data_IF_172771432312
#
_entry.id   IF_172771432312
#
_cell.length_a   1.000
_cell.length_b   1.000
_cell.length_c   1.000
_cell.angle_alpha   90.00
_cell.angle_beta   90.00
_cell.angle_gamma   90.00
#
_symmetry.space_group_name_H-M   'P 1'
#
loop_
_entity.id
_entity.type
_entity.pdbx_description
1 polymer ?
#
# COMPACT_ATOMS: atom_id res chain seq x y z
N UNK A 1 33.66 2.14 8.15
CA UNK A 1 32.82 1.27 8.57
C UNK A 1 32.79 -0.05 7.71
N UNK A 2 32.96 -0.95 8.25
CA UNK A 2 32.28 -1.80 6.58
C UNK A 2 31.08 -2.56 7.11
N UNK A 3 30.37 -2.86 5.46
CA UNK A 3 29.12 -3.42 5.53
C UNK A 3 28.91 -4.39 6.62
N UNK A 4 27.66 -4.78 7.53
CA UNK A 4 27.28 -6.29 7.93
C UNK A 4 27.92 -7.49 7.26
N UNK A 5 27.21 -7.00 5.52
CA UNK A 5 27.55 -8.10 4.49
C UNK A 5 28.93 -8.64 4.41
N UNK A 6 29.69 -7.49 4.25
CA UNK A 6 31.31 -8.20 4.53
C UNK A 6 31.48 -8.50 5.66
N UNK A 7 31.34 -7.89 6.92
CA UNK A 7 31.97 -8.27 8.10
C UNK A 7 31.77 -9.48 8.51
N UNK A 8 30.48 -9.82 8.29
CA UNK A 8 29.87 -11.53 8.95
C UNK A 8 29.86 -12.27 7.47
N UNK A 9 30.46 -12.02 6.31
CA UNK A 9 30.30 -12.91 5.28
C UNK A 9 30.59 -14.57 5.51
N UNK A 10 31.84 -14.98 6.03
CA UNK A 10 31.66 -16.56 6.77
C UNK A 10 30.78 -16.56 7.49
N UNK A 11 30.21 -15.65 8.19
CA UNK A 11 28.62 -16.65 8.93
C UNK A 11 27.56 -16.64 7.96
N UNK A 12 27.07 -16.00 7.54
CA UNK A 12 26.28 -16.02 6.23
C UNK A 12 26.08 -16.96 5.70
N UNK A 13 24.88 -17.55 4.95
CA UNK A 13 24.35 -18.54 4.24
C UNK A 13 23.77 -18.05 2.68
N UNK A 14 23.71 -16.71 2.79
CA UNK A 14 23.33 -15.77 1.84
C UNK A 14 22.60 -14.20 2.47
N UNK A 15 22.02 -13.67 1.23
CA UNK A 15 22.49 -12.30 1.43
C UNK A 15 20.69 -11.92 0.15
N UNK A 16 19.82 -11.47 0.54
CA UNK A 16 18.48 -11.05 -0.01
C UNK A 16 18.18 -9.61 -0.20
N UNK A 17 18.55 -9.16 -1.18
CA UNK A 17 17.75 -7.61 -1.44
C UNK A 17 16.37 -7.58 -2.36
N UNK A 18 15.30 -7.26 -2.16
CA UNK A 18 13.86 -7.10 -3.11
C UNK A 18 13.25 -6.18 -1.96
N UNK A 19 12.71 -5.83 -2.70
CA UNK A 19 11.10 -4.58 -2.49
C UNK A 19 10.47 -5.68 -1.97
N UNK A 20 9.93 -4.96 -0.81
CA UNK A 20 9.12 -5.52 0.36
C UNK A 20 7.43 -5.27 0.38
N UNK A 21 7.05 -4.16 1.05
CA UNK A 21 5.73 -3.74 1.14
C UNK A 21 5.54 -2.54 0.15
N UNK A 22 4.85 -2.72 -0.73
CA UNK A 22 4.86 -1.54 -2.03
C UNK A 22 3.59 -1.14 -2.46
N UNK A 23 3.38 0.10 -2.10
CA UNK A 23 1.62 0.88 -1.98
C UNK A 23 1.37 1.89 -2.81
N UNK A 24 1.34 1.64 -3.69
CA UNK A 24 1.26 2.26 -5.13
C UNK A 24 -0.18 3.41 -5.33
N UNK A 25 -0.01 4.48 -5.41
CA UNK A 25 -1.40 5.08 -5.39
C UNK A 25 -1.96 5.48 -7.00
N UNK A 26 -2.86 5.80 -7.21
CA UNK A 26 -3.81 5.77 -8.97
C UNK A 26 -4.80 7.01 -8.79
N UNK A 27 -4.21 8.08 -9.71
CA UNK A 27 -4.76 9.30 -10.17
C UNK A 27 -5.31 9.16 -11.23
N UNK A 28 -6.55 10.27 -11.47
CA UNK A 28 -6.73 10.35 -12.38
C UNK A 28 -6.50 11.99 -12.48
N UNK A 29 -5.86 12.06 -13.69
CA UNK A 29 -5.32 13.88 -13.82
C UNK A 29 -6.33 14.46 -14.32
N UNK A 30 -7.56 14.67 -15.30
CA UNK A 30 -8.40 15.12 -15.20
C UNK A 30 -9.15 15.54 -14.11
N UNK A 31 -9.55 14.68 -12.78
CA UNK A 31 -9.90 14.59 -11.90
C UNK A 31 -8.92 14.59 -10.25
N UNK A 32 -7.86 14.59 -10.44
CA UNK A 32 -7.21 14.71 -9.16
C UNK A 32 -6.71 15.65 -8.07
N UNK A 33 -6.75 16.89 -9.17
CA UNK A 33 -7.28 18.18 -8.38
C UNK A 33 -8.31 19.00 -8.81
N UNK A 34 -8.62 20.06 -7.99
CA UNK A 34 -10.21 21.04 -8.13
C UNK A 34 -9.87 21.03 -9.78
N UNK A 35 -8.94 22.25 -10.04
CA UNK A 35 -8.80 23.21 -11.17
C UNK A 35 -9.24 21.80 -12.72
N UNK A 36 -8.61 20.65 -12.33
CA UNK A 36 -8.89 19.61 -13.86
C UNK A 36 -10.31 19.03 -13.17
N UNK A 37 -10.56 18.62 -12.05
CA UNK A 37 -12.51 18.85 -11.83
C UNK A 37 -13.33 19.42 -12.57
N UNK A 38 -12.85 20.75 -12.25
CA UNK A 38 -13.88 22.31 -12.68
C UNK A 38 -13.66 22.50 -13.90
N UNK A 39 -12.30 22.27 -14.92
CA UNK A 39 -12.30 21.64 -16.26
C UNK A 39 -12.93 21.06 -17.10
N UNK A 40 -12.76 19.67 -16.31
CA UNK A 40 -13.71 18.52 -17.10
C UNK A 40 -15.44 18.60 -17.06
N UNK A 41 -15.83 19.57 -15.62
CA UNK A 41 -16.98 19.75 -15.51
C UNK A 41 -17.60 20.39 -16.49
N UNK A 42 -17.03 21.81 -16.57
CA UNK A 42 -17.06 22.70 -17.53
C UNK A 42 -17.29 22.13 -19.31
N UNK A 43 -16.49 21.16 -19.62
CA UNK A 43 -16.76 20.94 -21.22
C UNK A 43 -17.68 19.56 -21.12
N UNK A 44 -18.16 19.41 -20.26
CA UNK A 44 -19.07 18.63 -19.91
C UNK A 44 -20.53 18.99 -19.76
N UNK A 45 -20.71 20.79 -20.02
CA UNK A 45 -21.74 21.26 -19.58
C UNK A 45 -22.24 21.16 -18.20
N UNK A 46 -21.76 20.62 -17.45
CA UNK A 46 -21.95 20.18 -15.75
C UNK A 46 -22.21 21.69 -15.09
N UNK A 47 -23.07 22.35 -14.12
CA UNK A 47 -23.06 23.32 -13.32
C UNK A 47 -22.06 22.78 -12.31
N UNK A 48 -20.82 24.14 -11.84
CA UNK A 48 -20.42 23.57 -10.74
C UNK A 48 -20.94 23.38 -9.18
N UNK A 49 -22.10 24.06 -9.24
CA UNK A 49 -23.14 23.59 -7.70
C UNK A 49 -23.88 22.37 -8.03
N UNK A 50 -24.14 21.95 -9.18
CA UNK A 50 -24.38 20.13 -9.69
C UNK A 50 -23.74 19.13 -9.70
N UNK A 51 -22.57 19.52 -9.10
CA UNK A 51 -21.17 18.07 -9.29
C UNK A 51 -21.08 17.51 -7.96
N UNK A 52 -22.31 17.35 -7.53
CA UNK A 52 -22.38 16.15 -6.34
C UNK A 52 -23.51 15.67 -6.93
N UNK A 53 -24.46 16.35 -7.35
CA UNK A 53 -25.71 15.65 -7.93
C UNK A 53 -25.64 14.82 -9.18
N UNK A 54 -25.25 15.59 -10.04
CA UNK A 54 -24.88 14.83 -11.73
C UNK A 54 -23.86 14.53 -12.16
N UNK A 55 -22.71 14.25 -10.90
CA UNK A 55 -21.23 13.87 -11.43
C UNK A 55 -20.59 12.52 -10.14
N UNK A 56 -20.80 13.39 -9.01
CA UNK A 56 -20.22 12.75 -8.16
C UNK A 56 -20.85 11.44 -7.35
N UNK A 57 -22.43 11.48 -7.33
CA UNK A 57 -23.85 10.59 -6.80
C UNK A 57 -23.73 9.59 -7.53
N UNK A 58 -24.15 9.65 -9.33
CA UNK A 58 -23.97 8.51 -9.98
C UNK A 58 -22.77 7.68 -9.88
N UNK A 59 -21.11 7.75 -10.04
CA UNK A 59 -20.18 7.51 -10.10
C UNK A 59 -20.20 7.02 -9.00
N UNK A 60 -20.57 7.37 -7.70
CA UNK A 60 -20.64 6.41 -6.11
C UNK A 60 -21.39 5.13 -6.09
N UNK A 61 -22.88 5.43 -7.14
CA UNK A 61 -23.29 3.98 -7.60
C UNK A 61 -23.17 3.15 -8.10
N UNK A 62 -22.36 3.62 -9.37
CA UNK A 62 -21.86 2.50 -9.86
C UNK A 62 -20.36 2.07 -9.31
N UNK A 63 -19.99 2.89 -8.74
CA UNK A 63 -18.64 1.66 -8.05
C UNK A 63 -19.05 0.83 -7.39
N UNK A 64 -20.13 0.98 -6.05
CA UNK A 64 -20.94 0.32 -5.47
C UNK A 64 -21.38 -0.68 -5.92
N UNK A 65 -22.05 -0.57 -7.30
CA UNK A 65 -22.86 -1.69 -8.36
C UNK A 65 -22.00 -2.02 -8.93
N UNK A 66 -20.68 -2.08 -9.22
CA UNK A 66 -19.36 -2.59 -9.78
C UNK A 66 -18.93 -3.33 -8.84
N UNK A 67 -18.85 -3.12 -7.98
CA UNK A 67 -18.48 -4.14 -6.48
C UNK A 67 -19.42 -5.06 -6.08
N UNK A 68 -20.53 -4.85 -6.08
CA UNK A 68 -21.44 -5.89 -6.00
C UNK A 68 -21.36 -6.96 -7.44
N UNK A 69 -21.70 -6.48 -8.42
CA UNK A 69 -21.20 -7.56 -9.71
C UNK A 69 -19.91 -8.36 -9.84
N UNK A 70 -18.94 -7.59 -9.38
CA UNK A 70 -17.93 -8.42 -9.44
C UNK A 70 -17.68 -9.60 -7.91
N UNK A 71 -18.53 -9.27 -6.87
CA UNK A 71 -18.07 -10.39 -5.91
C UNK A 71 -19.21 -11.06 -6.04
N UNK A 72 -20.31 -10.89 -6.73
CA UNK A 72 -21.82 -11.65 -7.20
C UNK A 72 -20.96 -12.84 -8.24
N UNK A 73 -20.21 -12.29 -9.21
CA UNK A 73 -19.42 -13.22 -10.31
C UNK A 73 -18.22 -13.84 -9.71
N UNK A 74 -17.83 -13.57 -8.54
CA UNK A 74 -16.83 -14.67 -8.29
C UNK A 74 -17.32 -15.85 -6.81
N UNK A 75 -18.61 -15.37 -6.60
CA UNK A 75 -18.88 -16.02 -5.25
C UNK A 75 -18.46 -15.75 -3.91
N UNK A 76 -18.37 -14.01 -4.13
CA UNK A 76 -17.58 -13.62 -3.09
C UNK A 76 -18.54 -12.98 -2.35
N UNK A 77 -18.26 -12.79 -0.53
CA UNK A 77 -19.50 -11.83 0.09
C UNK A 77 -18.39 -10.34 0.12
N UNK A 78 -19.34 -9.47 0.44
CA UNK A 78 -19.21 -8.28 0.38
C UNK A 78 -19.19 -8.10 2.28
N UNK A 79 -17.82 -7.89 2.71
CA UNK A 79 -18.32 -7.54 4.55
C UNK A 79 -17.23 -5.79 4.74
N UNK A 80 -18.26 -5.70 5.74
CA UNK A 80 -18.53 -4.50 6.31
C UNK A 80 -16.92 -4.37 7.41
N UNK A 81 -16.40 -3.95 7.39
CA UNK A 81 -15.34 -3.68 8.26
C UNK A 81 -16.00 -2.26 9.53
N UNK A 82 -16.40 -2.59 10.33
CA UNK A 82 -17.10 -1.37 10.90
C UNK A 82 -16.42 -1.12 12.54
N UNK A 83 -15.67 -2.14 12.53
CA UNK A 83 -14.89 -2.55 13.98
C UNK A 83 -13.80 -1.68 13.90
N UNK A 84 -13.07 -0.72 14.79
CA UNK A 84 -11.90 0.18 14.79
C UNK A 84 -10.39 -0.82 14.58
N UNK A 85 -10.49 -1.93 15.95
CA UNK A 85 -9.92 -2.96 16.20
C UNK A 85 -9.85 -4.24 15.43
N UNK A 86 -10.49 -4.36 14.71
CA UNK A 86 -10.56 -5.49 13.76
C UNK A 86 -9.58 -5.13 12.38
N UNK A 87 -8.10 -5.74 11.93
CA UNK A 87 -7.61 -5.56 11.25
C UNK A 87 -7.97 -6.61 9.91
N UNK A 88 -8.01 -5.76 9.14
CA UNK A 88 -8.92 -6.03 7.59
C UNK A 88 -8.04 -7.31 7.05
N UNK A 89 -6.71 -7.51 7.59
CA UNK A 89 -5.77 -8.32 7.29
C UNK A 89 -6.24 -9.68 7.88
N UNK A 90 -7.14 -9.80 8.69
CA UNK A 90 -6.97 -10.98 9.81
C UNK A 90 -8.32 -11.52 9.23
N UNK A 91 -9.12 -10.71 8.76
CA UNK A 91 -10.57 -11.13 7.87
C UNK A 91 -9.81 -11.85 6.80
N UNK A 92 -9.02 -11.55 6.10
CA UNK A 92 -8.63 -12.19 4.72
C UNK A 92 -7.82 -13.02 4.99
N UNK A 93 -6.98 -12.82 5.31
CA UNK A 93 -6.21 -14.29 6.36
C UNK A 93 -7.37 -15.36 6.38
N UNK A 94 -8.60 -15.31 7.51
CA UNK A 94 -9.42 -16.39 7.42
C UNK A 94 -10.03 -16.75 6.56
N UNK A 95 -10.24 -15.66 5.27
CA UNK A 95 -10.50 -16.44 4.22
C UNK A 95 -10.17 -17.47 3.21
N UNK A 96 -8.72 -16.86 3.11
CA UNK A 96 -7.37 -17.62 2.45
C UNK A 96 -7.63 -19.11 3.15
N UNK A 97 -7.87 -18.93 4.69
CA UNK A 97 -7.51 -20.38 5.45
C UNK A 97 -8.47 -21.18 5.30
N UNK A 98 -9.04 -21.08 4.40
CA UNK A 98 -10.82 -21.75 3.92
C UNK A 98 -10.66 -21.87 2.61
N UNK A 99 -10.30 -21.24 1.64
CA UNK A 99 -9.95 -21.48 0.07
C UNK A 99 -9.09 -21.63 -0.10
N UNK A 100 -8.13 -21.58 0.14
CA UNK A 100 -6.74 -21.90 -0.23
C UNK A 100 -5.99 -20.58 -0.66
N UNK A 101 -4.74 -21.16 -1.24
CA UNK A 101 -4.49 -19.66 -1.74
C UNK A 101 -3.93 -19.54 -3.15
N UNK A 102 -5.13 -20.39 -3.81
CA UNK A 102 -5.68 -20.12 -5.83
C UNK A 102 -5.76 -19.19 -5.94
N UNK A 103 -5.12 -18.30 -7.23
CA UNK A 103 -5.55 -17.48 -7.69
C UNK A 103 -6.79 -16.50 -8.03
N UNK A 104 -7.05 -15.27 -7.73
CA UNK A 104 -8.38 -14.74 -7.96
C UNK A 104 -8.57 -14.03 -6.98
N UNK A 105 -9.89 -13.41 -7.09
CA UNK A 105 -10.91 -12.47 -5.66
C UNK A 105 -11.10 -13.58 -4.51
N UNK A 106 -10.48 -12.79 -3.31
CA UNK A 106 -10.27 -13.25 -2.04
C UNK A 106 -10.89 -13.38 -1.45
N UNK A 107 -11.39 -11.50 -1.39
CA UNK A 107 -12.89 -11.05 -0.62
C UNK A 107 -12.75 -9.71 -1.06
N UNK A 108 -13.93 -8.79 -0.45
CA UNK A 108 -14.28 -7.52 -0.70
C UNK A 108 -14.58 -6.88 0.49
N UNK A 109 -13.68 -5.93 0.98
CA UNK A 109 -13.96 -5.43 2.51
C UNK A 109 -14.76 -4.05 1.85
N UNK A 110 -15.67 -3.34 2.93
CA UNK A 110 -16.08 -2.38 2.85
C UNK A 110 -15.65 -1.12 4.21
N UNK A 111 -15.14 -0.25 4.20
CA UNK A 111 -15.07 0.37 4.99
C UNK A 111 -15.39 2.26 5.12
N UNK A 112 -16.07 2.86 6.11
CA UNK A 112 -15.95 4.31 5.50
C UNK A 112 -14.78 4.93 6.02
N UNK A 113 -13.59 5.68 5.51
CA UNK A 113 -12.79 6.18 5.57
C UNK A 113 -12.68 7.71 5.18
N UNK A 114 -12.00 8.80 5.85
CA UNK A 114 -11.69 10.06 5.19
C UNK A 114 -10.78 9.97 3.81
N UNK A 115 -11.71 10.80 2.87
CA UNK A 115 -10.93 11.26 1.66
C UNK A 115 -11.26 12.58 1.55
N UNK A 116 -10.08 12.67 0.30
CA UNK A 116 -10.28 14.32 -0.64
C UNK A 116 -11.72 14.38 -0.97
N UNK A 117 -12.03 15.65 -1.19
CA UNK A 117 -13.36 15.42 -1.75
C UNK A 117 -13.10 17.28 -2.69
N UNK A 118 -14.57 17.85 -3.05
CA UNK A 118 -14.21 18.88 -3.69
C UNK A 118 -15.37 19.38 -2.82
N UNK A 119 -15.62 20.63 -2.95
CA UNK A 119 -16.90 21.43 -2.54
C UNK A 119 -17.25 22.70 -3.49
N UNK A 120 -18.30 23.11 -4.41
CA UNK A 120 -18.82 24.43 -5.44
C UNK A 120 -18.54 25.45 -4.60
N UNK A 121 -18.02 26.24 -5.22
CA UNK A 121 -17.42 27.85 -5.16
C UNK A 121 -18.06 28.48 -6.09
N UNK A 122 -18.16 29.74 -5.40
CA UNK A 122 -18.54 31.37 -6.21
C UNK A 122 -17.43 32.33 -6.06
N UNK A 123 -16.82 32.58 -6.66
CA UNK A 123 -15.90 33.96 -6.90
C UNK A 123 -16.55 35.35 -7.18
N UNK A 124 -17.26 36.26 -5.90
CA UNK A 124 -17.57 37.09 -5.77
C UNK A 124 -17.11 38.43 -6.61
N UNK A 125 -16.06 38.21 -7.22
CA UNK A 125 -15.22 39.53 -7.49
C UNK A 125 -15.09 39.26 -9.22
N UNK A 126 -14.72 37.74 -9.28
CA UNK A 126 -14.75 37.19 -10.79
C UNK A 126 -15.69 36.93 -11.52
N UNK A 127 -17.25 36.61 -10.66
CA UNK A 127 -18.05 36.26 -10.94
C UNK A 127 -17.71 34.15 -11.74
N UNK A 128 -16.95 33.90 -11.44
CA UNK A 128 -16.90 32.45 -11.79
C UNK A 128 -16.99 31.66 -10.60
N UNK A 129 -17.57 30.12 -11.23
CA UNK A 129 -17.73 29.66 -10.30
C UNK A 129 -16.35 28.25 -10.61
N UNK A 130 -16.35 27.48 -9.62
CA UNK A 130 -15.57 26.35 -10.17
C UNK A 130 -15.13 25.66 -8.46
N UNK A 131 -14.48 24.42 -8.67
CA UNK A 131 -14.47 23.87 -7.61
C UNK A 131 -13.25 23.82 -6.57
N UNK A 132 -13.28 23.47 -5.00
CA UNK A 132 -12.14 24.07 -4.21
C UNK A 132 -11.83 22.81 -3.52
N UNK A 133 -10.44 22.09 -2.98
CA UNK A 133 -10.00 20.95 -2.61
C UNK A 133 -11.46 21.08 -0.91
N UNK A 134 -11.93 19.46 -0.69
CA UNK A 134 -12.46 19.90 0.41
C UNK A 134 -11.73 18.31 1.04
N UNK A 135 -12.04 18.11 2.18
CA UNK A 135 -12.22 16.80 3.30
C UNK A 135 -13.40 16.39 3.03
N UNK A 136 -13.77 14.87 3.09
CA UNK A 136 -15.30 14.06 3.42
C UNK A 136 -14.84 12.80 4.12
N UNK A 137 -15.87 11.80 4.13
CA UNK A 137 -16.11 10.44 4.28
C UNK A 137 -16.18 9.81 3.15
N UNK A 138 -16.08 8.91 2.64
CA UNK A 138 -16.74 7.99 1.69
C UNK A 138 -16.54 6.19 1.91
N UNK A 139 -17.19 5.35 1.56
CA UNK A 139 -17.07 4.13 1.59
C UNK A 139 -15.67 3.97 0.61
N UNK A 140 -15.17 3.10 1.02
CA UNK A 140 -13.86 2.25 0.55
C UNK A 140 -13.98 1.17 0.41
N UNK A 141 -13.76 0.73 -1.22
CA UNK A 141 -14.18 -1.03 -1.05
C UNK A 141 -12.72 -1.61 -1.33
N UNK A 142 -12.28 -2.61 -0.70
CA UNK A 142 -10.96 -2.85 -0.57
C UNK A 142 -11.16 -4.19 -1.63
N UNK A 143 -10.55 -4.71 -3.02
CA UNK A 143 -11.14 -5.85 -3.81
C UNK A 143 -9.20 -6.70 -2.95
N UNK A 144 -9.10 -7.38 -2.31
CA UNK A 144 -8.20 -8.50 -2.83
C UNK A 144 -8.29 -9.46 -2.90
N UNK A 145 -6.96 -10.12 -3.64
CA UNK A 145 -6.86 -11.13 -4.88
C UNK A 145 -5.28 -11.74 -4.45
N UNK A 146 -5.63 -12.93 -5.06
CA UNK A 146 -4.17 -13.33 -4.73
C UNK A 146 -3.56 -13.54 -6.49
N UNK A 147 -2.87 -12.57 -6.97
CA UNK A 147 -2.31 -12.46 -8.59
C UNK A 147 -1.40 -13.43 -8.52
N UNK A 148 -1.16 -14.17 -9.74
CA UNK A 148 -0.36 -15.30 -9.97
C UNK A 148 1.28 -14.73 -10.26
N UNK A 149 1.45 -13.26 -10.64
CA UNK A 149 2.71 -12.30 -9.91
C UNK A 149 2.94 -11.79 -9.24
N UNK A 150 2.14 -11.07 -8.22
CA UNK A 150 2.24 -10.26 -7.28
C UNK A 150 1.52 -11.00 -5.82
N UNK A 151 1.22 -12.67 -6.18
CA UNK A 151 0.47 -13.14 -4.89
C UNK A 151 -0.17 -12.30 -4.16
N UNK A 152 -0.66 -12.23 -2.92
CA UNK A 152 -1.76 -11.28 -2.00
C UNK A 152 -1.44 -10.11 -2.25
N UNK A 153 -2.52 -9.48 -2.93
CA UNK A 153 -2.34 -7.83 -3.16
C UNK A 153 -4.13 -7.43 -2.73
N UNK A 154 -4.07 -5.98 -3.26
CA UNK A 154 -5.20 -5.36 -2.75
C UNK A 154 -5.63 -3.72 -3.15
N UNK A 155 -6.48 -3.86 -3.86
CA UNK A 155 -7.59 -2.48 -4.88
C UNK A 155 -8.14 -1.88 -3.75
N UNK A 156 -7.32 -0.98 -3.13
CA UNK A 156 -8.56 0.11 -2.42
C UNK A 156 -9.32 1.45 -3.19
N UNK A 157 -10.36 1.27 -3.20
CA UNK A 157 -11.22 2.00 -4.39
C UNK A 157 -12.54 2.88 -3.68
N UNK A 158 -12.23 3.95 -3.44
CA UNK A 158 -12.98 5.44 -2.99
C UNK A 158 -14.12 5.37 -3.58
N UNK A 159 -15.11 5.46 -2.92
CA UNK A 159 -16.31 5.27 -3.69
C UNK A 159 -17.28 7.16 -4.00
N UNK A 160 -15.98 7.64 -3.93
CA UNK A 160 -16.09 9.36 -3.91
C UNK A 160 -14.86 10.16 -4.96
N UNK A 161 -15.34 10.85 -5.67
CA UNK A 161 -14.64 11.86 -6.51
C UNK A 161 -13.42 12.30 -5.88
N UNK A 162 -12.37 12.20 -5.87
CA UNK A 162 -11.48 12.19 -7.08
C UNK A 162 -10.82 11.07 -7.18
N UNK A 163 -11.80 9.45 -7.00
CA UNK A 163 -11.50 8.34 -7.43
C UNK A 163 -9.83 7.76 -6.66
N UNK A 164 -9.49 8.51 -6.10
CA UNK A 164 -7.74 8.32 -6.07
C UNK A 164 -7.40 6.79 -5.39
N UNK A 165 -7.12 5.33 -6.08
CA UNK A 165 -7.04 4.67 -5.59
C UNK A 165 -5.81 4.03 -5.15
N UNK A 166 -5.46 3.23 -4.20
CA UNK A 166 -4.60 3.00 -3.56
C UNK A 166 -4.40 1.31 -3.74
N UNK A 167 -3.06 0.83 -4.11
CA UNK A 167 -2.55 -0.44 -4.45
C UNK A 167 -1.75 -1.07 -3.94
N UNK A 168 -1.83 -2.11 -3.02
CA UNK A 168 -0.79 -2.75 -2.20
C UNK A 168 -0.22 -4.42 -2.55
N UNK A 169 0.94 -4.32 -3.07
CA UNK A 169 1.79 -5.82 -3.00
C UNK A 169 3.25 -5.86 -2.12
N UNK A 170 3.72 -6.93 -1.87
CA UNK A 170 4.62 -7.30 -1.63
C UNK A 170 5.56 -7.83 -2.39
N UNK A 171 6.81 -7.47 -2.21
CA UNK A 171 7.70 -7.97 -3.29
C UNK A 171 8.12 -9.19 -3.32
N UNK A 172 8.37 -9.83 -2.04
CA UNK A 172 8.72 -10.49 -1.24
C UNK A 172 7.75 -12.43 -1.81
N UNK A 173 6.38 -11.86 -1.95
CA UNK A 173 5.69 -12.82 -2.85
C UNK A 173 5.53 -12.33 -4.12
N UNK A 174 6.31 -11.51 -4.76
CA UNK A 174 6.63 -11.60 -5.92
C UNK A 174 7.78 -12.48 -6.36
N UNK A 175 8.58 -12.46 -5.66
CA UNK A 175 9.77 -13.20 -5.37
C UNK A 175 9.38 -14.72 -5.19
N UNK A 176 9.00 -14.93 -4.35
CA UNK A 176 8.39 -16.25 -3.89
C UNK A 176 7.46 -16.99 -5.14
N UNK A 177 6.91 -16.05 -5.66
CA UNK A 177 6.75 -16.81 -7.33
C UNK A 177 7.18 -17.41 -8.03
N UNK A 178 8.73 -16.32 -8.66
CA UNK A 178 9.59 -16.23 -9.13
C UNK A 178 10.16 -17.51 -8.87
N UNK A 179 10.28 -18.12 -7.30
CA UNK A 179 11.31 -19.28 -6.71
C UNK A 179 10.71 -20.09 -7.42
N UNK A 180 9.15 -19.98 -7.05
CA UNK A 180 8.38 -21.64 -7.64
C UNK A 180 8.26 -21.58 -8.95
N UNK A 181 8.11 -21.00 -9.75
CA UNK A 181 8.39 -20.50 -11.17
C UNK A 181 9.61 -21.28 -11.51
N UNK A 182 11.05 -21.40 -10.97
CA UNK A 182 11.91 -21.22 -11.05
C UNK A 182 12.62 -22.62 -10.86
N UNK A 183 11.51 -23.42 -9.74
CA UNK A 183 12.23 -24.66 -9.26
C UNK A 183 13.35 -24.72 -8.28
N UNK A 184 13.25 -23.51 -7.44
CA UNK A 184 13.84 -23.18 -6.00
C UNK A 184 13.42 -23.43 -5.27
N UNK A 185 14.15 -24.02 -4.41
CA UNK A 185 13.75 -24.15 -2.57
C UNK A 185 13.69 -23.23 -2.18
N UNK A 186 13.10 -22.49 -1.15
CA UNK A 186 13.29 -21.85 -0.14
C UNK A 186 12.29 -22.38 1.43
N UNK A 187 12.27 -21.30 2.32
CA UNK A 187 11.33 -21.92 3.06
C UNK A 187 11.40 -20.04 3.82
N UNK A 188 10.40 -19.91 4.58
CA UNK A 188 9.71 -18.76 5.23
C UNK A 188 9.22 -18.52 6.37
N UNK A 189 9.81 -17.77 7.31
CA UNK A 189 8.95 -17.57 8.44
C UNK A 189 8.34 -15.95 8.41
N UNK A 190 7.04 -16.26 8.50
CA UNK A 190 5.49 -14.77 8.34
C UNK A 190 6.27 -14.42 6.30
N UNK A 191 7.13 -13.30 6.98
CA UNK A 191 7.54 -12.18 5.58
C UNK A 191 8.84 -12.41 4.97
N UNK A 192 9.91 -13.47 5.87
CA UNK A 192 11.08 -12.92 5.94
C UNK A 192 11.71 -14.67 5.24
N UNK A 193 12.47 -14.63 3.84
CA UNK A 193 13.48 -15.67 3.06
C UNK A 193 14.03 -16.17 4.51
N UNK A 194 14.10 -17.46 4.98
CA UNK A 194 14.51 -17.89 6.17
C UNK A 194 16.16 -18.91 5.35
N UNK A 195 15.74 -19.27 4.62
CA UNK A 195 16.52 -19.97 3.28
C UNK A 195 16.16 -19.96 1.84
N UNK A 196 17.09 -20.38 1.30
CA UNK A 196 16.82 -20.13 -0.15
C UNK A 196 18.46 -20.84 -1.10
N UNK A 197 18.12 -21.65 -1.43
CA UNK A 197 18.63 -22.94 -2.19
C UNK A 197 19.66 -22.35 -3.42
N UNK A 198 19.37 -21.37 -3.48
CA UNK A 198 20.34 -20.47 -4.38
C UNK A 198 20.58 -19.10 -4.36
N UNK A 199 20.86 -18.15 -3.38
CA UNK A 199 20.83 -16.62 -3.34
C UNK A 199 21.37 -15.88 -4.59
N UNK A 200 21.93 -16.68 -5.08
CA UNK A 200 22.60 -15.81 -6.19
C UNK A 200 21.45 -15.32 -7.24
N UNK A 201 20.75 -16.45 -7.69
CA UNK A 201 19.80 -16.58 -8.41
C UNK A 201 18.28 -16.05 -8.37
N UNK A 202 18.17 -16.44 -6.86
CA UNK A 202 17.33 -15.15 -6.46
C UNK A 202 17.56 -13.81 -6.14
N UNK A 203 18.43 -13.36 -6.20
CA UNK A 203 18.56 -11.67 -6.22
C UNK A 203 18.47 -11.44 -7.72
N UNK A 204 19.22 -12.21 -8.40
CA UNK A 204 19.15 -11.77 -10.06
C UNK A 204 17.58 -11.99 -10.84
N UNK A 205 16.55 -12.59 -9.56
CA UNK A 205 14.95 -13.32 -10.21
C UNK A 205 14.50 -11.48 -9.95
N UNK A 206 15.11 -11.00 -8.03
CA UNK A 206 14.07 -10.00 -7.22
C UNK A 206 14.46 -8.82 -8.33
N UNK A 207 16.26 -8.69 -8.91
CA UNK A 207 16.51 -7.71 -9.75
C UNK A 207 15.70 -7.38 -10.87
N UNK A 208 14.98 -8.36 -11.24
CA UNK A 208 14.06 -8.30 -13.04
C UNK A 208 12.70 -7.46 -12.30
N UNK A 209 12.04 -7.23 -11.27
CA UNK A 209 10.70 -6.35 -10.76
C UNK A 209 10.77 -4.84 -11.83
N UNK A 210 10.11 -4.99 -12.74
CA UNK A 210 9.65 -3.76 -13.62
C UNK A 210 9.05 -3.44 -13.37
N UNK A 211 8.37 -1.57 -13.72
CA UNK A 211 7.78 -0.70 -13.08
C UNK A 211 6.60 -1.03 -13.76
N UNK A 212 6.70 -1.37 -15.50
CA UNK A 212 6.13 -1.30 -16.98
C UNK A 212 5.08 -2.93 -16.11
N UNK A 213 5.78 -3.97 -15.61
CA UNK A 213 5.08 -5.29 -15.03
C UNK A 213 3.78 -4.59 -14.41
N UNK A 214 4.47 -4.17 -13.21
CA UNK A 214 3.60 -3.81 -12.17
C UNK A 214 2.60 -2.75 -12.76
N UNK A 215 2.72 -2.06 -13.70
CA UNK A 215 1.86 -0.62 -13.99
C UNK A 215 0.42 -1.91 -15.20
N UNK A 216 0.92 -2.94 -15.99
CA UNK A 216 0.09 -3.92 -16.65
C UNK A 216 -1.16 -4.62 -15.55
N UNK A 217 -0.35 -4.61 -14.30
CA UNK A 217 -1.30 -5.29 -13.06
C UNK A 217 -2.45 -4.19 -12.68
N UNK A 218 -1.81 -2.89 -12.23
CA UNK A 218 -2.51 -1.88 -11.87
C UNK A 218 -3.62 -1.71 -12.56
N UNK A 219 -3.70 -1.33 -14.40
CA UNK A 219 -4.24 -0.80 -15.12
C UNK A 219 -5.42 -1.77 -14.94
N UNK A 220 -5.16 -3.11 -15.31
CA UNK A 220 -5.68 -3.91 -15.03
C UNK A 220 -7.37 -4.27 -14.26
N UNK A 221 -6.17 -3.95 -12.73
CA UNK A 221 -7.32 -4.01 -11.23
C UNK A 221 -8.20 -2.95 -11.28
N UNK A 222 -7.30 -1.50 -12.10
CA UNK A 222 -8.18 -0.33 -12.16
C UNK A 222 -9.43 -0.52 -12.91
N UNK A 223 -9.34 -1.58 -14.21
CA UNK A 223 -10.14 -1.39 -15.13
C UNK A 223 -10.94 -2.23 -14.95
N UNK A 224 -11.28 -3.07 -13.76
CA UNK A 224 -11.97 -4.16 -13.36
C UNK A 224 -13.21 -3.51 -12.20
N UNK A 225 -11.99 -2.44 -11.15
CA UNK A 225 -12.89 -2.52 -10.08
C UNK A 225 -13.30 -0.97 -10.09
N UNK A 226 -12.65 -0.05 -11.01
CA UNK A 226 -13.33 1.29 -10.69
C UNK A 226 -13.18 1.67 -11.99
N UNK A 227 -14.61 1.82 -12.93
CA UNK A 227 -14.67 1.86 -14.47
C UNK A 227 -14.76 3.74 -15.06
N UNK A 228 -15.18 4.25 -13.95
CA UNK A 228 -14.52 5.99 -13.79
C UNK A 228 -13.89 6.62 -14.92
N UNK A 229 -12.46 5.27 -15.36
CA UNK A 229 -11.37 6.40 -16.02
C UNK A 229 -11.91 6.30 -17.99
N UNK A 230 -12.88 5.29 -17.74
CA UNK A 230 -13.42 5.44 -19.45
C UNK A 230 -14.61 7.13 -19.44
N UNK A 231 -14.94 7.49 -18.62
CA UNK A 231 -15.76 8.84 -17.99
C UNK A 231 -14.73 9.93 -18.52
N UNK A 232 -13.09 10.22 -18.41
CA UNK A 232 -12.35 10.87 -18.20
C UNK A 232 -11.54 10.85 -19.60
N UNK A 233 -11.67 9.43 -20.01
CA UNK A 233 -11.03 9.07 -21.49
C UNK A 233 -9.69 9.14 -21.20
N UNK A 234 -8.93 8.76 -20.03
CA UNK A 234 -7.77 9.01 -19.52
C UNK A 234 -7.17 7.41 -18.34
N UNK A 235 -6.37 7.30 -18.65
CA UNK A 235 -5.80 6.09 -18.21
C UNK A 235 -5.48 5.94 -16.38
N UNK A 236 -5.07 5.82 -15.77
CA UNK A 236 -4.88 5.71 -13.95
C UNK A 236 -3.15 6.75 -14.29
N UNK A 237 -3.01 7.22 -13.49
CA UNK A 237 -1.39 7.65 -13.27
C UNK A 237 -1.09 7.54 -11.92
N UNK A 238 -0.17 5.89 -12.29
CA UNK A 238 0.54 5.61 -11.07
C UNK A 238 1.91 6.44 -10.37
N UNK A 239 1.83 6.44 -9.26
CA UNK A 239 2.88 7.01 -8.39
C UNK A 239 3.19 6.34 -7.22
N UNK A 240 4.38 5.48 -6.68
CA UNK A 240 4.71 4.97 -5.39
C UNK A 240 4.43 6.23 -4.38
N UNK A 241 3.40 5.85 -3.11
CA UNK A 241 3.25 6.05 -2.09
C UNK A 241 4.23 5.47 -1.17
N UNK A 242 4.34 4.36 -0.70
CA UNK A 242 5.57 3.78 -0.13
C UNK A 242 5.96 2.73 -0.77
N UNK A 243 7.48 2.75 -0.58
CA UNK A 243 8.11 1.62 -1.11
C UNK A 243 9.07 0.93 -0.27
N UNK A 244 9.31 0.03 0.40
CA UNK A 244 10.23 -0.68 1.34
C UNK A 244 11.18 -1.54 0.39
N UNK A 245 12.67 -1.19 0.57
CA UNK A 245 13.27 -2.24 0.33
C UNK A 245 14.02 -3.05 1.75
N UNK A 246 13.94 -4.03 1.40
CA UNK A 246 14.76 -4.49 2.77
C UNK A 246 16.22 -5.65 2.26
N UNK A 247 16.96 -6.04 3.08
CA UNK A 247 18.51 -6.66 2.51
C UNK A 247 18.24 -7.97 3.88
N UNK A 248 18.21 -8.72 3.47
CA UNK A 248 17.67 -9.80 4.45
C UNK A 248 18.92 -10.76 4.42
N UNK A 249 19.79 -10.93 5.72
CA UNK A 249 21.16 -11.38 6.12
C UNK A 249 20.91 -12.65 6.55
N UNK A 250 21.11 -13.58 6.18
CA UNK A 250 20.78 -15.18 6.33
C UNK A 250 21.80 -15.59 7.32
N UNK A 251 21.66 -15.54 8.14
CA UNK A 251 23.25 -16.44 9.55
C UNK A 251 23.07 -18.07 9.49
N UNK A 252 23.87 -18.56 9.24
CA UNK A 252 24.30 -19.96 9.42
C UNK A 252 24.02 -20.37 11.11
N UNK A 253 24.33 -19.52 11.95
CA UNK A 253 23.94 -19.90 13.59
C UNK A 253 23.03 -18.46 13.78
N UNK A 254 22.52 -18.82 14.66
CA UNK A 254 21.33 -18.09 15.38
C UNK A 254 22.23 -17.66 16.74
N UNK A 255 23.12 -18.20 17.24
CA UNK A 255 24.15 -17.62 18.09
C UNK A 255 25.19 -16.40 18.28
N UNK A 256 25.12 -16.56 16.31
CA UNK A 256 25.93 -15.71 15.88
C UNK A 256 25.35 -14.08 16.06
N UNK A 257 23.77 -14.28 15.29
CA UNK A 257 22.60 -13.44 15.14
C UNK A 257 22.74 -12.89 16.77
N UNK A 258 22.48 -13.73 17.75
CA UNK A 258 21.58 -13.48 18.97
C UNK A 258 23.21 -12.21 19.57
N UNK A 259 24.41 -12.28 19.30
CA UNK A 259 25.41 -12.03 19.97
C UNK A 259 25.18 -10.62 19.37
N UNK A 260 24.90 -10.40 17.75
CA UNK A 260 25.28 -9.05 16.87
C UNK A 260 23.85 -8.47 17.43
N UNK A 261 23.12 -9.28 17.27
CA UNK A 261 21.89 -8.47 17.76
C UNK A 261 21.99 -7.64 19.18
N UNK A 262 21.80 -8.03 20.06
CA UNK A 262 22.45 -7.76 21.59
C UNK A 262 23.59 -6.57 21.29
N UNK A 263 24.71 -6.38 20.55
CA UNK A 263 25.53 -5.80 20.50
C UNK A 263 24.47 -4.26 19.89
N UNK A 264 23.80 -4.62 18.44
CA UNK A 264 23.44 -3.74 17.72
C UNK A 264 22.66 -3.20 19.25
N UNK A 265 21.68 -3.71 19.41
CA UNK A 265 20.43 -3.53 20.29
C UNK A 265 21.21 -2.10 21.51
N UNK A 266 22.09 -2.96 22.19
CA UNK A 266 22.99 -2.29 23.10
C UNK A 266 23.90 -0.84 22.53
N UNK A 267 24.26 -0.48 21.29
CA UNK A 267 24.67 0.40 20.79
C UNK A 267 23.63 1.68 20.27
N UNK A 268 22.44 0.60 20.10
CA UNK A 268 21.51 1.90 19.32
C UNK A 268 20.83 1.98 20.34
N UNK A 269 20.31 2.11 21.79
CA UNK A 269 19.74 2.78 23.17
C UNK A 269 21.09 3.50 23.57
N UNK A 270 22.54 3.50 23.39
CA UNK A 270 23.33 4.35 23.80
C UNK A 270 23.33 5.54 22.83
N UNK A 271 23.80 5.28 21.51
CA UNK A 271 24.04 6.41 20.47
C UNK A 271 22.82 6.99 19.88
N UNK A 272 21.37 6.61 20.11
CA UNK A 272 20.04 6.99 19.75
C UNK A 272 19.35 7.68 20.91
N UNK A 273 19.75 9.41 20.59
CA UNK A 273 19.47 10.05 21.50
C UNK A 273 17.65 10.54 21.18
N UNK A 274 16.87 10.39 22.11
CA UNK A 274 15.53 11.47 22.04
C UNK A 274 15.20 12.32 21.26
N UNK A 275 16.29 13.15 20.68
CA UNK A 275 15.90 13.67 19.65
C UNK A 275 15.88 13.22 18.31
N UNK A 276 16.46 12.36 18.33
CA UNK A 276 16.40 11.42 16.75
C UNK A 276 15.26 10.79 17.09
N UNK A 277 15.27 10.09 18.03
CA UNK A 277 13.62 9.26 17.89
C UNK A 277 12.74 10.50 17.84
N UNK A 278 12.27 11.32 18.12
CA UNK A 278 11.28 12.78 18.36
C UNK A 278 11.41 12.80 16.03
N UNK A 279 12.68 13.16 15.83
CA UNK A 279 12.42 13.33 14.14
C UNK A 279 12.17 12.19 13.42
N UNK A 280 12.68 10.91 13.66
CA UNK A 280 12.25 9.79 13.17
C UNK A 280 10.60 9.63 13.21
N UNK A 281 9.79 9.75 14.24
CA UNK A 281 8.13 10.41 14.62
C UNK A 281 7.72 10.66 13.79
N UNK A 282 8.31 12.03 13.64
CA UNK A 282 7.77 13.25 12.56
C UNK A 282 7.34 14.18 13.81
N UNK A 283 7.77 13.99 15.45
CA UNK A 283 7.52 14.42 16.82
C UNK A 283 8.20 15.50 16.78
N UNK A 284 8.25 16.91 17.41
CA UNK A 284 8.73 18.20 17.83
C UNK A 284 8.64 17.23 19.24
N UNK A 285 10.24 17.64 20.03
CA UNK A 285 10.34 17.54 21.70
C UNK A 285 9.80 19.36 22.00
N UNK A 286 9.14 18.74 22.76
CA UNK A 286 8.29 20.49 23.49
C UNK A 286 9.20 20.75 24.76
N UNK A 287 8.87 22.10 25.46
CA UNK A 287 9.16 22.06 26.37
C UNK A 287 9.38 21.10 27.85
N UNK A 288 7.99 20.91 27.89
CA UNK A 288 7.40 20.37 28.55
C UNK A 288 8.08 18.45 28.88
N UNK A 289 8.02 18.22 27.26
CA UNK A 289 8.53 16.79 27.17
C UNK A 289 10.00 16.63 27.47
N UNK A 290 10.76 17.97 26.87
CA UNK A 290 12.19 18.08 27.22
C UNK A 290 12.41 17.80 28.97
N UNK A 291 11.61 18.25 29.98
CA UNK A 291 11.86 17.69 31.46
C UNK A 291 11.83 16.38 31.74
N UNK A 292 10.87 15.51 30.92
CA UNK A 292 10.44 13.93 31.08
C UNK A 292 11.83 13.40 30.52
N UNK A 293 12.67 13.92 29.35
CA UNK A 293 13.64 13.34 28.41
C UNK A 293 14.59 12.77 29.62
N UNK A 294 15.23 11.73 30.58
CA UNK A 294 16.12 10.68 30.85
C UNK A 294 16.68 10.44 30.38
N UNK A 295 18.21 10.14 30.21
CA UNK A 295 19.56 9.73 29.74
C UNK A 295 20.14 8.69 30.51
N UNK A 296 19.14 8.29 31.89
CA UNK A 296 19.49 7.17 32.64
C UNK A 296 19.28 5.65 31.87
N UNK A 297 20.66 5.27 31.54
CA UNK A 297 20.62 3.42 30.83
C UNK A 297 19.57 2.29 32.13
N UNK A 298 19.90 3.13 33.61
CA UNK A 298 19.27 2.17 34.74
C UNK A 298 17.69 1.47 34.54
N UNK A 299 17.43 2.36 33.99
CA UNK A 299 15.55 2.27 33.12
C UNK A 299 15.50 1.47 31.65
N UNK A 300 16.45 1.10 31.10
CA UNK A 300 15.97 0.94 29.90
C UNK A 300 16.21 -0.28 29.15
N UNK A 301 16.01 -1.69 30.25
CA UNK A 301 16.57 -3.00 30.01
C UNK A 301 15.40 -3.34 30.70
#
# INVERSE_FOLDING_TARGET
MKPLTERYHADLLGALSCYDRMIITGTLPGACYAGGMTSFLYSRHIKIFDYAKVFADPWRERIRQCAHELADKHGVAIEHANKPHIRKEDLVAKVIARRGKHPGLVHVLSAMEACSAYKPWHDKNSHKTYLRPDSGKCLHRYFYFIGEEVGLCYLRVPTWCPFRLQFYCNGHSWLENKLIANGIGYAMADNAFIRIDDFAKAQALSDQLKPDDLHRILDRYARMCCPVQEEFGQQYHWSLMQTGYSTDLVFRSDAILSTLYEDVSRQAVIAVKAGQVSSFLGKKITPQLAQELGSRLSTRI
#
